data_IF_815412440092
#
_entry.id   IF_815412440092
#
_cell.length_a   1.000
_cell.length_b   1.000
_cell.length_c   1.000
_cell.angle_alpha   90.00
_cell.angle_beta   90.00
_cell.angle_gamma   90.00
#
_symmetry.space_group_name_H-M   'P 1'
#
loop_
_entity.id
_entity.type
_entity.pdbx_description
1 polymer ?
#
# COMPACT_ATOMS: atom_id res chain seq x y z
N UNK A 1 -13.79 -19.31 4.96
CA UNK A 1 -13.41 -18.04 5.14
C UNK A 1 -11.81 -17.53 5.33
N UNK A 2 -11.65 -17.80 6.66
CA UNK A 2 -10.16 -17.66 6.56
C UNK A 2 -9.45 -17.50 5.30
N UNK A 3 -9.12 -18.43 4.49
CA UNK A 3 -8.26 -18.85 3.67
C UNK A 3 -8.43 -17.90 2.45
N UNK A 4 -10.07 -17.45 2.33
CA UNK A 4 -10.27 -16.19 0.95
C UNK A 4 -9.54 -15.32 1.08
N UNK A 5 -9.51 -14.76 2.75
CA UNK A 5 -9.36 -13.30 3.38
C UNK A 5 -7.71 -13.68 3.28
N UNK A 6 -7.46 -14.72 3.89
CA UNK A 6 -5.35 -15.26 3.10
C UNK A 6 -5.27 -14.81 1.53
N UNK A 7 -5.76 -15.59 0.80
CA UNK A 7 -5.60 -15.10 -0.21
C UNK A 7 -5.69 -14.15 -1.16
N UNK A 8 -6.87 -13.23 -0.45
CA UNK A 8 -6.92 -11.68 -1.22
C UNK A 8 -5.64 -10.67 -0.49
N UNK A 9 -5.68 -11.12 0.52
CA UNK A 9 -4.48 -10.25 1.64
C UNK A 9 -2.92 -10.49 0.57
N UNK A 10 -2.52 -11.88 0.02
CA UNK A 10 -1.66 -12.25 -0.76
C UNK A 10 -1.66 -11.87 -2.12
N UNK A 11 -2.56 -11.82 -2.85
CA UNK A 11 -2.82 -10.91 -3.62
C UNK A 11 -2.37 -9.61 -4.09
N UNK A 12 -2.96 -8.84 -3.00
CA UNK A 12 -2.51 -7.52 -2.61
C UNK A 12 -0.70 -7.09 -2.84
N UNK A 13 -0.23 -7.93 -1.51
CA UNK A 13 1.02 -8.40 -1.63
C UNK A 13 2.18 -8.41 -3.20
N UNK A 14 1.67 -9.84 -3.84
CA UNK A 14 1.80 -10.16 -5.38
C UNK A 14 2.12 -9.00 -6.02
N UNK A 15 0.43 -7.80 -6.45
CA UNK A 15 0.35 -6.82 -7.39
C UNK A 15 1.74 -5.59 -6.74
N UNK A 16 1.56 -5.51 -5.37
CA UNK A 16 2.82 -4.14 -4.90
C UNK A 16 4.26 -4.79 -5.69
N UNK A 17 4.40 -6.09 -5.09
CA UNK A 17 6.00 -6.55 -5.70
C UNK A 17 5.99 -6.34 -7.35
N UNK A 18 5.25 -6.78 -8.44
CA UNK A 18 5.17 -6.90 -9.45
C UNK A 18 5.00 -5.36 -9.87
N UNK A 19 4.47 -4.75 -9.48
CA UNK A 19 4.29 -3.04 -9.22
C UNK A 19 5.84 -2.57 -9.29
N UNK A 20 6.50 -3.02 -7.92
CA UNK A 20 7.56 -2.58 -7.78
C UNK A 20 9.04 -2.54 -9.01
N UNK A 21 8.61 -4.11 -9.25
CA UNK A 21 9.53 -4.50 -10.38
C UNK A 21 9.37 -4.04 -12.00
N UNK A 22 7.63 -3.24 -12.17
CA UNK A 22 7.34 -3.05 -13.19
C UNK A 22 8.12 -1.11 -12.95
N UNK A 23 8.31 -0.75 -12.40
CA UNK A 23 8.45 0.68 -12.15
C UNK A 23 7.11 1.35 -12.02
N UNK A 24 5.59 0.80 -11.85
CA UNK A 24 4.65 1.28 -12.26
C UNK A 24 4.07 2.32 -11.02
N UNK A 25 4.70 3.72 -10.80
CA UNK A 25 4.29 4.30 -9.53
C UNK A 25 2.61 4.22 -9.28
N UNK A 26 1.53 4.18 -10.10
CA UNK A 26 0.18 4.22 -10.41
C UNK A 26 -0.36 3.52 -9.80
N UNK A 27 0.06 2.01 -9.88
CA UNK A 27 -0.08 0.62 -9.22
C UNK A 27 0.36 0.50 -7.94
N UNK A 28 1.27 1.15 -7.89
CA UNK A 28 2.26 0.69 -6.46
C UNK A 28 0.92 1.99 -5.86
N UNK A 29 0.67 3.07 -6.11
CA UNK A 29 -0.37 4.24 -4.96
C UNK A 29 -1.64 3.26 -4.93
N UNK A 30 -2.05 2.63 -5.95
CA UNK A 30 -3.63 2.21 -6.31
C UNK A 30 -3.66 1.01 -4.61
N UNK A 31 -2.75 0.58 -4.52
CA UNK A 31 -2.30 -0.32 -3.95
C UNK A 31 -2.12 -0.69 -1.75
N UNK A 32 -1.43 0.97 -2.13
CA UNK A 32 -1.24 1.54 -0.53
C UNK A 32 -2.63 1.39 0.44
N UNK A 33 -3.40 1.94 0.43
CA UNK A 33 -4.86 1.76 1.21
C UNK A 33 -5.10 0.94 1.36
N UNK A 34 -5.26 -0.10 0.69
CA UNK A 34 -5.44 -1.70 0.87
C UNK A 34 -4.45 -2.37 1.97
N UNK A 35 -2.98 -2.44 1.64
CA UNK A 35 -2.24 -2.08 2.88
C UNK A 35 -2.32 -1.67 4.02
N UNK A 36 -2.70 -0.71 4.27
CA UNK A 36 -2.92 0.28 5.26
C UNK A 36 -4.09 0.02 6.24
N UNK A 37 -5.23 -0.58 5.51
CA UNK A 37 -6.67 -1.20 5.97
C UNK A 37 -5.98 -2.50 6.71
N UNK A 38 -5.35 -3.59 5.99
CA UNK A 38 -4.76 -4.93 6.37
C UNK A 38 -4.06 -5.01 7.53
N UNK A 39 -3.15 -4.17 7.53
CA UNK A 39 -2.09 -4.01 8.75
C UNK A 39 -2.94 -3.12 10.03
N UNK A 40 -3.61 -2.31 9.84
CA UNK A 40 -4.52 -1.89 10.81
C UNK A 40 -5.71 -2.67 11.32
N UNK A 41 -6.53 -3.75 10.52
CA UNK A 41 -7.17 -4.97 11.27
C UNK A 41 -6.22 -5.71 12.05
N UNK A 42 -5.01 -6.20 11.44
CA UNK A 42 -4.08 -7.22 11.71
C UNK A 42 -3.82 -6.71 13.03
N UNK A 43 -3.53 -5.67 13.83
CA UNK A 43 -3.28 -5.07 14.89
C UNK A 43 -1.40 -4.52 14.75
N UNK A 44 -1.19 -4.73 13.02
CA UNK A 44 0.40 -3.76 12.70
C UNK A 44 0.08 -2.02 12.68
N UNK A 45 0.05 -1.73 13.22
CA UNK A 45 -0.64 -0.19 13.81
C UNK A 45 1.10 0.44 13.34
N UNK A 46 1.96 0.38 13.61
CA UNK A 46 2.73 0.99 13.32
C UNK A 46 3.35 0.57 11.35
N UNK A 47 2.90 0.10 10.44
CA UNK A 47 3.19 -0.13 9.11
C UNK A 47 2.31 0.84 8.85
N UNK A 48 0.84 0.56 9.37
CA UNK A 48 -0.46 1.67 9.04
C UNK A 48 0.27 2.48 8.82
N UNK A 49 0.80 3.42 10.11
CA UNK A 49 1.01 4.62 10.48
C UNK A 49 2.09 5.04 9.13
N UNK A 50 3.07 4.41 8.99
CA UNK A 50 4.04 4.46 8.07
C UNK A 50 3.37 4.87 6.67
N UNK A 51 2.63 3.46 6.22
CA UNK A 51 1.89 3.75 4.67
C UNK A 51 1.07 5.37 4.65
N UNK A 52 0.56 5.46 5.87
CA UNK A 52 -0.55 6.43 5.80
C UNK A 52 0.20 8.12 5.37
N UNK A 53 1.31 7.98 6.27
CA UNK A 53 2.26 9.04 6.02
C UNK A 53 2.71 9.21 4.67
N UNK A 54 3.17 8.11 4.12
CA UNK A 54 3.47 7.61 2.57
C UNK A 54 2.16 8.35 1.64
N UNK A 55 1.34 7.73 1.73
CA UNK A 55 0.34 8.20 0.71
C UNK A 55 -0.12 9.90 0.76
N UNK A 56 0.17 10.32 1.92
CA UNK A 56 -0.14 11.63 2.29
C UNK A 56 1.23 12.44 1.70
N UNK A 57 2.37 12.10 1.96
CA UNK A 57 3.50 12.59 1.25
C UNK A 57 3.36 12.48 -0.21
N UNK A 58 2.70 11.79 -0.94
CA UNK A 58 2.94 11.25 -2.60
C UNK A 58 1.99 12.61 -2.50
N UNK A 59 0.70 12.57 -2.11
CA UNK A 59 -0.37 13.35 -2.54
C UNK A 59 -0.81 15.18 -2.03
N UNK A 60 0.08 14.92 -1.45
CA UNK A 60 0.10 16.49 -0.55
C UNK A 60 1.35 17.51 -0.33
N UNK A 61 2.79 16.75 -0.17
CA UNK A 61 4.07 17.23 -0.05
C UNK A 61 4.87 17.35 -1.20
N UNK A 62 4.83 16.31 -1.59
CA UNK A 62 5.66 15.77 -2.85
C UNK A 62 4.84 15.92 -3.83
N UNK A 63 4.72 17.29 -4.40
CA UNK A 63 4.17 17.78 -5.75
C UNK A 63 4.44 17.91 -6.92
N UNK A 64 4.37 17.46 -8.03
CA UNK A 64 5.25 17.77 -9.33
C UNK A 64 6.18 18.88 -8.99
N UNK A 65 6.04 19.67 -8.60
CA UNK A 65 6.82 21.22 -8.53
C UNK A 65 7.90 20.69 -7.70
N UNK A 66 8.04 19.55 -6.93
CA UNK A 66 9.17 19.19 -5.89
C UNK A 66 10.02 18.29 -6.53
N UNK A 67 9.89 17.15 -7.95
CA UNK A 67 10.14 16.42 -8.71
C UNK A 67 11.27 16.82 -9.79
#
# INVERSE_FOLDING_TARGET
ENICKLTRDLLYFAELIRAISDGDIGRIEDVLPQLAMMFRGAGGNNYCTEILHFIHNLKHVWTPEFA
#
